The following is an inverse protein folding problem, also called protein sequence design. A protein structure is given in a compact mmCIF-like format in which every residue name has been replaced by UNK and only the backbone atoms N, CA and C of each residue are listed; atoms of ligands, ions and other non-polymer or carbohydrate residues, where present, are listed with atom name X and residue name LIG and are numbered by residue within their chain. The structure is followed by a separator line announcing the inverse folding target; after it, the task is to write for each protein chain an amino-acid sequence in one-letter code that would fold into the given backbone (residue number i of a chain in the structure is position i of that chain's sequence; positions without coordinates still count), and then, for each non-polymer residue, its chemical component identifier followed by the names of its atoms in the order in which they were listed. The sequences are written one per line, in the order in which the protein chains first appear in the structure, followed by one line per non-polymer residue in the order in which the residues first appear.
data_IF_881387896057
#
_entry.id   IF_881387896057
#
_cell.length_a   1.000
_cell.length_b   1.000
_cell.length_c   1.000
_cell.angle_alpha   90.00
_cell.angle_beta   90.00
_cell.angle_gamma   90.00
#
_symmetry.space_group_name_H-M   'P 1'
#
loop_
_entity.id
_entity.type
_entity.pdbx_description
1 polymer ?
#
# COMPACT_ATOMS: atom_id res chain seq x y z
N UNK A 1 -11.56 17.59 37.72
CA UNK A 1 -10.70 16.73 37.23
C UNK A 1 -11.20 15.69 35.92
N UNK A 2 -11.39 16.05 34.66
CA UNK A 2 -11.81 14.72 33.52
C UNK A 2 -10.46 13.97 33.25
N UNK A 3 -10.58 12.80 33.42
CA UNK A 3 -10.18 11.62 32.67
C UNK A 3 -10.48 11.95 30.97
N UNK A 4 -8.98 12.00 30.88
CA UNK A 4 -8.41 11.70 29.29
C UNK A 4 -8.45 10.59 28.73
N UNK A 5 -9.11 9.64 28.21
CA UNK A 5 -9.14 8.45 27.64
C UNK A 5 -7.88 8.75 26.72
N UNK A 6 -6.62 7.90 27.01
CA UNK A 6 -5.73 7.99 25.55
C UNK A 6 -5.91 6.49 25.25
N UNK A 7 -7.00 6.50 23.91
CA UNK A 7 -6.59 5.95 22.79
C UNK A 7 -4.85 5.61 22.19
N UNK A 8 -4.15 4.71 22.71
CA UNK A 8 -2.92 4.58 22.21
C UNK A 8 -3.50 4.25 20.56
N UNK A 9 -2.79 4.79 19.54
CA UNK A 9 -2.86 4.55 18.65
C UNK A 9 -1.45 3.71 18.15
N UNK A 10 -1.89 2.36 18.24
CA UNK A 10 -0.51 1.21 18.06
C UNK A 10 -0.44 1.69 16.50
N UNK A 11 0.68 2.33 16.41
CA UNK A 11 1.42 2.33 14.92
C UNK A 11 2.40 0.98 15.77
N UNK A 12 2.20 -0.10 14.75
CA UNK A 12 3.10 -1.22 14.51
C UNK A 12 4.42 -1.08 12.80
N UNK A 13 4.59 0.42 12.88
CA UNK A 13 5.52 0.19 11.65
C UNK A 13 6.50 -1.39 11.71
N UNK A 14 6.21 -2.64 11.29
CA UNK A 14 7.47 -3.64 11.62
C UNK A 14 7.10 -3.13 10.01
N UNK A 15 8.00 -4.16 8.96
CA UNK A 15 9.62 -3.49 8.97
C UNK A 15 9.86 -3.64 7.32
N UNK A 16 10.62 -2.74 6.45
CA UNK A 16 11.77 -3.26 5.89
C UNK A 16 11.58 -3.90 5.28
N UNK A 17 11.49 -3.98 3.56
CA UNK A 17 12.41 -5.12 2.88
C UNK A 17 12.88 -3.57 1.92
N UNK A 18 14.79 -3.20 2.30
CA UNK A 18 14.99 -2.45 1.59
C UNK A 18 15.91 -3.71 0.49
N UNK A 19 15.91 -2.97 -0.05
CA UNK A 19 16.80 -3.09 -1.36
C UNK A 19 17.17 -4.82 -2.11
N UNK A 20 15.70 -4.91 -2.86
CA UNK A 20 16.53 -5.45 -4.09
C UNK A 20 15.72 -4.43 -5.40
N UNK A 21 16.78 -4.39 -6.07
CA UNK A 21 16.35 -3.28 -7.20
C UNK A 21 16.04 -4.71 -8.34
N UNK A 22 15.13 -4.96 -9.15
CA UNK A 22 14.62 -5.29 -10.46
C UNK A 22 15.48 -4.48 -11.22
N UNK A 23 16.47 -4.44 -11.92
CA UNK A 23 16.91 -3.60 -13.21
C UNK A 23 15.55 -3.92 -13.84
N UNK A 24 15.00 -2.53 -14.72
CA UNK A 24 14.82 -2.91 -15.67
C UNK A 24 15.85 -3.03 -16.85
N UNK A 25 15.98 -4.42 -17.56
CA UNK A 25 16.28 -4.80 -18.58
C UNK A 25 15.49 -4.56 -19.68
N UNK A 26 15.73 -3.93 -20.51
CA UNK A 26 14.36 -4.24 -22.20
C UNK A 26 13.19 -5.05 -21.80
N UNK A 27 12.18 -4.75 -22.65
CA UNK A 27 11.22 -5.87 -22.89
C UNK A 27 11.76 -6.99 -24.14
N UNK A 28 12.00 -8.10 -23.56
CA UNK A 28 12.39 -8.97 -24.08
C UNK A 28 10.80 -9.58 -24.69
N UNK A 29 10.70 -9.61 -26.24
CA UNK A 29 9.85 -9.88 -27.03
C UNK A 29 9.82 -11.19 -26.82
N UNK A 30 8.35 -11.50 -26.24
CA UNK A 30 7.18 -12.87 -26.32
C UNK A 30 5.86 -12.12 -26.23
N UNK A 31 4.72 -12.76 -26.91
CA UNK A 31 3.74 -12.66 -27.67
C UNK A 31 2.82 -13.49 -26.71
N UNK A 32 2.63 -13.64 -25.70
CA UNK A 32 1.05 -13.46 -25.28
C UNK A 32 0.64 -13.06 -23.45
N UNK A 33 0.73 -12.27 -23.11
CA UNK A 33 0.00 -12.26 -21.94
C UNK A 33 -1.08 -11.23 -21.63
N UNK A 34 -2.51 -12.70 -21.40
CA UNK A 34 -4.04 -11.89 -21.68
C UNK A 34 -4.01 -10.85 -20.95
N UNK A 35 -3.95 -9.27 -21.43
CA UNK A 35 -4.18 -8.10 -20.90
C UNK A 35 -5.47 -8.23 -19.82
N UNK A 36 -5.48 -8.04 -18.65
CA UNK A 36 -6.21 -8.04 -17.89
C UNK A 36 -6.36 -6.91 -17.55
N UNK A 37 -8.10 -6.53 -17.61
CA UNK A 37 -8.58 -5.07 -17.34
C UNK A 37 -8.22 -4.71 -16.41
N UNK A 38 -7.94 -2.83 -16.63
CA UNK A 38 -7.06 -2.08 -15.91
C UNK A 38 -8.19 -2.21 -14.81
N UNK A 39 -7.68 -2.48 -13.82
CA UNK A 39 -8.52 -2.16 -12.17
C UNK A 39 -9.12 -3.55 -11.46
N UNK A 40 -7.59 -4.60 -11.48
CA UNK A 40 -6.92 -5.38 -10.79
C UNK A 40 -5.97 -5.11 -10.26
N UNK A 41 -5.63 -5.64 -9.16
CA UNK A 41 -4.18 -5.39 -8.36
C UNK A 41 -3.20 -6.43 -9.20
N UNK A 42 -2.09 -6.93 -9.85
CA UNK A 42 -1.33 -8.28 -9.57
C UNK A 42 -1.34 -8.80 -8.92
N UNK A 43 -2.08 -9.80 -8.53
CA UNK A 43 -2.71 -10.95 -7.43
C UNK A 43 -2.13 -11.68 -7.59
N UNK A 44 -0.55 -12.10 -6.80
CA UNK A 44 0.67 -13.53 -6.75
C UNK A 44 -0.55 -14.47 -6.19
N UNK A 45 -1.02 -15.23 -7.42
CA UNK A 45 -1.42 -16.61 -6.98
C UNK A 45 -0.74 -17.33 -5.62
N UNK A 46 -1.39 -18.00 -4.97
CA UNK A 46 -1.17 -18.60 -3.45
C UNK A 46 -0.06 -19.98 -3.66
N UNK A 47 -0.08 -20.22 -5.04
CA UNK A 47 0.87 -21.31 -5.69
C UNK A 47 2.02 -20.20 -5.75
N UNK A 48 2.40 -19.28 -5.95
CA UNK A 48 3.44 -18.64 -5.71
C UNK A 48 4.17 -18.44 -4.24
N UNK A 49 2.77 -17.47 -3.27
CA UNK A 49 3.42 -17.72 -1.82
C UNK A 49 3.70 -18.99 -1.38
N UNK A 50 3.35 -19.95 -1.82
CA UNK A 50 3.68 -21.10 -1.23
C UNK A 50 4.64 -21.66 -1.42
N UNK A 51 5.21 -21.19 -2.39
CA UNK A 51 6.93 -21.80 -2.78
C UNK A 51 8.01 -21.28 -2.12
N UNK A 52 7.85 -20.03 -0.92
CA UNK A 52 8.22 -19.48 -0.03
C UNK A 52 8.09 -19.58 1.13
N UNK A 53 7.31 -20.69 1.32
CA UNK A 53 6.91 -21.06 2.74
C UNK A 53 7.84 -21.95 3.52
N UNK A 54 7.88 -22.35 5.01
CA UNK A 54 8.64 -23.02 5.16
C UNK A 54 8.35 -24.62 5.07
N UNK A 55 9.41 -25.56 4.49
CA UNK A 55 8.84 -26.97 4.15
C UNK A 55 8.32 -27.68 5.32
N UNK A 56 8.35 -26.93 6.67
CA UNK A 56 7.78 -27.43 7.49
C UNK A 56 6.48 -27.52 7.93
N UNK A 57 5.90 -26.40 7.31
CA UNK A 57 4.38 -25.95 7.30
C UNK A 57 3.48 -27.54 6.62
N UNK A 58 2.61 -27.78 8.13
CA UNK A 58 1.75 -29.08 8.15
C UNK A 58 0.43 -28.89 7.14
N UNK A 59 0.32 -29.65 6.68
CA UNK A 59 -0.97 -29.45 5.39
C UNK A 59 -2.29 -29.02 6.18
N UNK A 60 -2.62 -29.70 7.14
CA UNK A 60 -3.52 -28.55 7.44
C UNK A 60 -3.94 -27.15 8.08
N UNK A 61 -2.17 -26.85 8.48
CA UNK A 61 -2.09 -25.35 8.87
C UNK A 61 -2.14 -24.45 7.06
N UNK A 62 -1.22 -25.47 5.93
CA UNK A 62 -0.90 -24.92 4.97
C UNK A 62 -2.69 -24.29 4.14
N UNK A 63 -3.18 -25.49 4.34
CA UNK A 63 -5.21 -25.44 3.58
C UNK A 63 -5.58 -24.11 4.41
N UNK A 64 -5.48 -23.79 5.89
CA UNK A 64 -5.96 -22.35 6.77
C UNK A 64 -5.19 -21.10 5.99
N UNK A 65 -3.52 -20.87 5.60
CA UNK A 65 -2.80 -20.01 5.36
C UNK A 65 -3.80 -20.08 3.70
N UNK A 66 -3.97 -20.48 3.08
CA UNK A 66 -4.54 -20.92 1.63
C UNK A 66 -5.74 -19.62 1.76
N UNK A 67 -6.63 -20.63 2.47
CA UNK A 67 -8.23 -19.70 3.05
C UNK A 67 -7.67 -18.48 3.36
N UNK A 68 -7.26 -17.92 4.34
CA UNK A 68 -6.60 -16.63 5.03
C UNK A 68 -5.92 -15.96 3.63
N UNK A 69 -5.68 -15.95 2.71
CA UNK A 69 -4.70 -15.38 2.13
C UNK A 69 -5.49 -14.81 1.01
N UNK A 70 -6.67 -15.72 0.30
CA UNK A 70 -7.46 -15.85 -0.67
C UNK A 70 -8.47 -15.10 -0.32
N UNK A 71 -8.74 -14.80 0.91
CA UNK A 71 -9.75 -14.17 1.60
C UNK A 71 -9.53 -12.74 2.05
N UNK A 72 -8.41 -12.52 2.26
CA UNK A 72 -7.53 -11.37 2.14
C UNK A 72 -7.45 -10.38 0.73
N UNK A 73 -7.37 -11.07 -0.42
CA UNK A 73 -6.92 -11.02 -1.40
C UNK A 73 -8.70 -10.43 -1.83
N UNK A 74 -9.41 -11.82 -1.78
CA UNK A 74 -11.02 -10.34 -2.37
C UNK A 74 -11.15 -9.48 -1.07
N UNK A 75 -11.38 -9.42 -0.29
CA UNK A 75 -11.53 -7.98 0.64
C UNK A 75 -10.36 -6.72 0.08
N UNK A 76 -9.49 -6.98 -0.47
CA UNK A 76 -7.90 -5.93 -1.12
C UNK A 76 -8.84 -5.61 -2.09
N UNK A 77 -10.08 -6.29 -3.20
CA UNK A 77 -10.83 -6.19 -4.40
C UNK A 77 -11.67 -4.92 -4.10
N UNK A 78 -12.33 -5.93 -3.04
CA UNK A 78 -13.52 -5.21 -2.55
C UNK A 78 -13.55 -3.63 -1.90
N UNK A 79 -12.12 -3.07 -1.35
CA UNK A 79 -11.43 -1.73 -0.65
C UNK A 79 -11.70 -1.46 -1.78
N UNK A 80 -10.24 -1.60 -2.93
CA UNK A 80 -10.03 -1.14 -3.72
C UNK A 80 -11.06 -0.59 -5.03
N UNK A 81 -12.12 -1.42 -5.28
CA UNK A 81 -13.23 -1.13 -5.92
C UNK A 81 -14.26 0.49 -5.15
N UNK A 82 -14.27 0.10 -3.89
CA UNK A 82 -15.18 1.36 -3.04
C UNK A 82 -13.89 2.18 -2.77
N UNK A 83 -12.47 2.52 -2.60
CA UNK A 83 -11.70 3.37 -3.43
C UNK A 83 -12.00 4.19 -4.57
N UNK A 84 -11.91 3.38 -5.80
CA UNK A 84 -12.33 3.69 -7.11
C UNK A 84 -14.14 4.76 -6.86
N UNK A 85 -14.85 4.21 -5.98
CA UNK A 85 -16.46 4.75 -6.49
C UNK A 85 -15.98 6.08 -5.25
N UNK A 86 -15.20 5.97 -4.52
CA UNK A 86 -14.61 7.30 -3.38
C UNK A 86 -14.02 8.67 -4.52
N UNK A 87 -13.13 7.93 -5.06
CA UNK A 87 -12.02 9.37 -5.92
C UNK A 87 -13.17 9.34 -6.89
N UNK A 88 -13.82 8.53 -7.19
CA UNK A 88 -15.23 9.10 -8.78
C UNK A 88 -15.95 10.51 -8.17
N UNK A 89 -16.40 10.07 -7.04
CA UNK A 89 -17.18 11.08 -6.25
C UNK A 89 -16.28 12.22 -6.01
N UNK A 90 -15.06 12.20 -5.66
CA UNK A 90 -14.58 13.22 -5.19
C UNK A 90 -13.67 14.14 -6.59
N UNK A 91 -13.32 13.08 -7.37
CA UNK A 91 -13.04 13.87 -8.90
C UNK A 91 -13.65 14.71 -9.73
N UNK A 92 -15.10 15.07 -8.85
CA UNK A 92 -16.26 16.41 -9.30
C UNK A 92 -15.64 17.56 -9.15
N UNK A 93 -14.91 17.65 -8.23
CA UNK A 93 -14.82 18.90 -6.99
C UNK A 93 -13.38 19.33 -7.19
N UNK A 94 -12.57 18.18 -7.44
CA UNK A 94 -11.08 18.46 -8.07
C UNK A 94 -10.89 19.43 -8.91
N UNK A 95 -10.12 20.93 -8.27
CA UNK A 95 -10.12 21.45 -10.01
C UNK A 95 -8.84 21.00 -10.82
N UNK A 96 -9.66 21.34 -11.88
CA UNK A 96 -8.76 20.64 -13.20
C UNK A 96 -8.13 21.95 -13.91
N UNK A 97 -7.27 22.02 -13.82
CA UNK A 97 -5.97 23.13 -14.68
C UNK A 97 -6.87 22.87 -16.20
N UNK A 98 -6.63 24.74 -16.70
CA UNK A 98 -6.87 24.37 -18.11
C UNK A 98 -5.34 23.52 -18.87
N UNK A 99 -6.15 23.26 -19.98
CA UNK A 99 -5.33 22.73 -20.77
C UNK A 99 -3.96 23.66 -21.43
N UNK A 100 -4.20 24.92 -21.28
CA UNK A 100 -2.82 25.98 -21.38
C UNK A 100 -2.55 26.10 -20.15
N UNK A 101 -2.35 26.10 -19.14
CA UNK A 101 -1.98 25.60 -18.00
C UNK A 101 -0.83 24.35 -18.38
N UNK A 102 -1.52 23.27 -18.78
CA UNK A 102 -1.10 21.88 -18.64
C UNK A 102 0.09 22.26 -20.00
N UNK A 103 -0.39 22.50 -21.15
CA UNK A 103 0.89 22.92 -22.35
C UNK A 103 2.07 23.69 -21.58
N UNK A 104 1.83 24.52 -20.98
CA UNK A 104 2.94 25.28 -20.37
C UNK A 104 4.19 24.48 -20.16
N UNK A 105 3.24 23.37 -19.28
CA UNK A 105 4.83 21.54 -18.58
C UNK A 105 5.11 20.79 -20.12
N UNK A 106 4.47 21.09 -21.42
CA UNK A 106 4.64 19.72 -22.16
C UNK A 106 5.75 20.15 -22.98
N UNK A 107 6.51 18.86 -23.14
CA UNK A 107 7.52 19.38 -24.31
C UNK A 107 7.58 20.16 -25.42
N UNK A 108 8.15 21.17 -25.56
CA UNK A 108 8.70 22.38 -26.47
C UNK A 108 8.45 21.99 -27.59
N UNK A 109 8.99 20.66 -28.07
CA UNK A 109 9.34 19.84 -29.55
C UNK A 109 7.97 19.05 -30.00
N UNK A 110 6.82 18.81 -29.64
CA UNK A 110 5.83 18.69 -29.77
C UNK A 110 5.53 19.29 -31.40
N UNK A 111 4.62 18.14 -32.12
CA UNK A 111 4.07 18.73 -32.91
C UNK A 111 2.92 19.13 -33.12
N UNK A 112 2.69 20.14 -33.95
CA UNK A 112 0.94 20.91 -34.17
C UNK A 112 -0.55 19.92 -33.59
N UNK A 113 -0.07 18.65 -34.67
CA UNK A 113 -1.27 17.64 -34.80
C UNK A 113 -0.81 16.63 -33.24
N UNK A 114 0.51 16.61 -32.67
CA UNK A 114 0.38 15.98 -31.43
C UNK A 114 -0.65 16.99 -30.24
N UNK A 115 -0.01 18.08 -30.57
CA UNK A 115 -0.52 19.26 -29.23
C UNK A 115 -1.73 19.31 -29.66
N UNK A 116 -2.75 18.94 -30.85
CA UNK A 116 -3.89 19.02 -31.19
C UNK A 116 -4.79 17.78 -29.97
N UNK A 117 -3.82 16.72 -30.71
CA UNK A 117 -4.67 15.00 -30.09
C UNK A 117 -4.32 14.88 -28.64
N UNK A 118 -3.48 16.02 -27.91
CA UNK A 118 -3.34 15.86 -26.36
C UNK A 118 -4.68 16.87 -26.06
N UNK A 119 -4.61 18.08 -26.85
CA UNK A 119 -6.08 18.65 -26.45
C UNK A 119 -7.09 18.27 -26.24
N UNK A 120 -7.67 16.92 -27.41
CA UNK A 120 -8.34 16.61 -27.65
C UNK A 120 -9.10 15.37 -26.18
N UNK A 121 -7.49 14.49 -25.78
CA UNK A 121 -7.57 13.89 -25.23
C UNK A 121 -7.71 14.30 -23.62
N UNK A 122 -7.25 15.62 -23.33
CA UNK A 122 -7.37 16.19 -22.24
C UNK A 122 -8.94 16.61 -21.86
N UNK A 123 -9.11 16.98 -22.78
CA UNK A 123 -10.49 17.77 -22.72
C UNK A 123 -11.54 16.37 -22.40
N UNK A 124 -11.63 15.32 -23.05
CA UNK A 124 -12.29 14.24 -22.84
C UNK A 124 -11.94 13.97 -21.23
N UNK A 125 -11.11 13.36 -20.94
CA UNK A 125 -10.54 13.07 -19.46
C UNK A 125 -11.05 14.37 -19.05
N UNK A 126 -11.37 15.64 -18.86
CA UNK A 126 -11.94 16.68 -17.84
C UNK A 126 -13.18 16.92 -17.66
N UNK A 127 -13.89 16.22 -19.10
CA UNK A 127 -15.09 15.55 -18.90
C UNK A 127 -16.09 14.81 -18.37
N UNK A 128 -15.23 13.78 -18.28
CA UNK A 128 -15.48 12.18 -17.34
C UNK A 128 -14.89 12.23 -15.45
N UNK A 129 -13.64 12.60 -15.58
CA UNK A 129 -13.53 13.54 -14.35
C UNK A 129 -14.67 14.55 -13.51
N UNK A 130 -14.88 15.66 -14.48
CA UNK A 130 -16.23 16.16 -13.70
C UNK A 130 -17.45 15.46 -14.01
N UNK A 131 -17.95 14.40 -14.41
CA UNK A 131 -18.94 13.74 -14.65
C UNK A 131 -19.11 12.26 -13.05
N UNK A 132 -17.52 12.32 -12.41
CA UNK A 132 -17.78 11.26 -11.50
C UNK A 132 -17.06 10.20 -12.22
N UNK A 133 -16.67 10.02 -13.31
CA UNK A 133 -16.45 9.19 -14.28
C UNK A 133 -14.42 8.68 -14.57
N UNK A 134 -13.48 9.18 -12.94
CA UNK A 134 -12.26 9.19 -13.00
C UNK A 134 -11.86 7.85 -13.29
N UNK A 135 -12.43 6.38 -13.19
CA UNK A 135 -11.91 5.12 -13.53
C UNK A 135 -12.13 4.89 -15.17
N UNK A 136 -12.66 5.42 -15.72
CA UNK A 136 -13.13 5.40 -17.16
C UNK A 136 -12.20 6.28 -17.94
N UNK A 137 -11.31 7.05 -17.57
CA UNK A 137 -9.60 8.10 -17.92
C UNK A 137 -8.81 7.29 -17.82
N UNK A 138 -8.27 5.62 -17.86
CA UNK A 138 -6.96 5.25 -17.31
C UNK A 138 -6.56 5.13 -19.10
N UNK A 139 -7.60 4.69 -20.07
CA UNK A 139 -7.14 4.26 -21.31
C UNK A 139 -6.87 5.71 -21.96
N UNK A 140 -7.27 6.68 -21.85
CA UNK A 140 -7.32 7.98 -22.64
C UNK A 140 -5.94 8.59 -21.99
N UNK A 141 -5.65 8.61 -20.28
CA UNK A 141 -4.06 8.95 -19.81
C UNK A 141 -3.18 8.45 -20.30
N UNK A 142 -3.36 6.74 -20.94
CA UNK A 142 -2.15 5.77 -21.79
C UNK A 142 -1.82 6.27 -22.98
N UNK A 143 -2.93 6.95 -23.43
CA UNK A 143 -3.03 7.57 -24.89
C UNK A 143 -1.95 8.70 -25.27
N UNK A 144 -2.55 9.53 -24.17
CA UNK A 144 -1.34 10.92 -23.42
C UNK A 144 0.08 10.10 -23.37
N UNK A 145 0.04 9.21 -22.86
CA UNK A 145 1.78 8.80 -22.43
C UNK A 145 2.71 8.28 -23.19
N UNK A 146 1.61 7.59 -24.55
CA UNK A 146 2.13 7.24 -25.84
C UNK A 146 2.30 8.11 -26.72
N UNK A 147 1.91 9.42 -26.93
CA UNK A 147 2.56 10.36 -27.24
C UNK A 147 3.69 11.16 -26.94
N UNK A 148 3.65 11.08 -25.41
CA UNK A 148 4.61 12.02 -24.78
C UNK A 148 5.83 10.92 -24.45
N UNK A 149 5.95 9.59 -24.34
CA UNK A 149 6.85 8.80 -24.04
C UNK A 149 8.15 9.32 -25.05
N UNK A 150 7.89 9.43 -26.11
CA UNK A 150 9.36 9.82 -27.06
C UNK A 150 9.78 11.05 -26.94
N UNK A 151 9.36 12.07 -25.97
CA UNK A 151 9.79 13.16 -25.33
C UNK A 151 9.99 13.11 -23.93
N UNK A 152 9.87 11.87 -23.26
CA UNK A 152 10.23 11.55 -21.88
C UNK A 152 12.04 11.70 -22.03
N UNK A 153 12.76 12.14 -21.06
CA UNK A 153 14.13 12.49 -20.96
C UNK A 153 14.40 10.81 -20.63
N UNK A 154 16.25 10.75 -21.46
CA UNK A 154 16.43 9.48 -20.93
C UNK A 154 16.53 9.48 -19.49
N UNK A 155 16.87 10.61 -18.66
CA UNK A 155 17.03 10.85 -17.31
C UNK A 155 15.84 10.44 -16.96
N UNK A 156 15.99 9.52 -15.59
CA UNK A 156 14.35 8.98 -15.06
C UNK A 156 14.43 10.63 -14.15
N UNK A 157 13.31 11.47 -14.35
CA UNK A 157 12.67 12.70 -13.86
C UNK A 157 13.30 12.38 -12.05
N UNK A 158 13.50 13.15 -11.76
CA UNK A 158 13.74 12.85 -9.71
C UNK A 158 12.82 12.86 -9.45
N UNK A 159 13.15 11.37 -8.16
CA UNK A 159 11.87 10.63 -7.88
C UNK A 159 10.19 11.62 -7.65
N UNK A 160 10.35 12.81 -7.43
CA UNK A 160 8.79 13.53 -7.36
C UNK A 160 8.26 13.72 -8.54
N UNK A 161 8.62 13.53 -9.40
CA UNK A 161 8.04 14.10 -10.99
C UNK A 161 7.61 12.72 -11.06
N UNK A 162 7.67 11.44 -10.60
CA UNK A 162 7.24 10.16 -11.00
C UNK A 162 5.96 9.92 -11.04
N UNK A 163 5.52 10.98 -10.02
CA UNK A 163 4.00 11.13 -9.71
C UNK A 163 3.33 12.24 -10.14
N UNK A 164 4.05 12.99 -10.66
CA UNK A 164 3.36 14.11 -11.23
C UNK A 164 2.36 13.92 -12.39
N UNK A 165 2.12 12.86 -12.93
CA UNK A 165 0.72 12.16 -14.35
C UNK A 165 0.00 11.20 -13.41
N UNK A 166 0.63 10.74 -12.45
CA UNK A 166 -0.32 9.89 -12.34
C UNK A 166 -0.86 10.21 -10.63
N UNK A 167 -1.87 10.59 -10.79
CA UNK A 167 -2.26 10.97 -9.18
C UNK A 167 -2.33 9.41 -8.16
N UNK A 168 -1.31 9.72 -7.05
CA UNK A 168 -1.01 8.30 -6.47
C UNK A 168 -2.61 7.62 -6.46
N UNK A 169 -2.76 5.99 -6.83
CA UNK A 169 -3.65 5.16 -5.92
C UNK A 169 -3.55 5.44 -4.41
N UNK A 170 -4.46 6.45 -4.13
CA UNK A 170 -5.13 7.11 -2.91
C UNK A 170 -5.31 5.52 -1.96
N UNK A 171 -4.86 4.47 -1.03
CA UNK A 171 -4.96 3.92 -0.47
C UNK A 171 -6.09 4.80 0.92
N UNK A 172 -6.69 4.79 1.24
CA UNK A 172 -7.74 5.00 2.12
C UNK A 172 -6.68 5.23 3.23
N UNK A 173 -7.06 6.66 3.65
CA UNK A 173 -5.99 7.30 4.30
C UNK A 173 -6.60 6.58 5.99
N UNK A 174 -5.39 6.25 6.90
CA UNK A 174 -5.72 5.56 8.03
C UNK A 174 -6.56 6.45 8.92
N UNK A 175 -6.99 7.72 8.34
CA UNK A 175 -7.34 8.55 9.28
C UNK A 175 -8.58 8.45 9.94
N UNK A 176 -9.49 8.96 10.91
CA UNK A 176 -10.87 9.03 10.76
C UNK A 176 -11.51 9.88 9.78
N UNK A 177 -12.80 9.70 9.30
CA UNK A 177 -13.41 10.67 8.16
C UNK A 177 -13.87 12.04 8.65
N UNK A 178 -13.99 12.33 9.34
CA UNK A 178 -13.48 13.59 10.07
C UNK A 178 -12.37 14.44 9.71
N UNK A 179 -11.15 14.10 9.48
CA UNK A 179 -10.05 14.35 9.86
C UNK A 179 -9.86 14.52 8.28
N UNK A 180 -10.39 13.59 7.25
CA UNK A 180 -10.50 13.72 5.62
C UNK A 180 -11.18 14.93 5.02
N UNK A 181 -12.24 14.86 6.18
CA UNK A 181 -13.14 15.74 6.01
C UNK A 181 -12.45 17.27 5.57
N UNK A 182 -11.68 17.62 6.55
CA UNK A 182 -10.99 18.75 6.58
C UNK A 182 -9.85 19.13 5.18
N UNK A 183 -10.04 18.21 4.33
CA UNK A 183 -9.00 18.06 3.53
C UNK A 183 -9.90 18.33 2.05
N UNK A 184 -11.37 17.98 1.87
CA UNK A 184 -11.73 17.56 1.13
C UNK A 184 -12.51 19.43 0.22
N UNK A 185 -12.82 19.53 -0.63
CA UNK A 185 -13.26 20.51 -1.53
C UNK A 185 -14.05 21.04 -0.58
N UNK A 186 -14.36 21.98 -0.63
CA UNK A 186 -15.42 23.04 0.76
C UNK A 186 -16.91 23.13 -0.40
N UNK A 187 -16.67 22.98 -1.79
CA UNK A 187 -17.64 22.71 -2.42
C UNK A 187 -18.76 21.16 -2.94
N UNK A 188 -18.12 20.42 -1.88
CA UNK A 188 -18.69 19.36 -2.18
C UNK A 188 -20.33 19.49 -1.79
N UNK A 189 -21.08 18.86 -2.64
CA UNK A 189 -22.39 18.91 -1.77
C UNK A 189 -22.93 17.63 -0.90
N UNK A 190 -23.78 18.16 -0.36
CA UNK A 190 -24.14 17.20 0.81
C UNK A 190 -24.53 15.79 0.77
N UNK A 191 -24.96 15.46 -0.47
CA UNK A 191 -25.70 14.06 -0.97
C UNK A 191 -24.66 13.44 -1.33
N UNK A 192 -23.24 14.11 -2.07
CA UNK A 192 -22.09 13.40 -2.30
C UNK A 192 -21.34 13.52 -1.38
N UNK A 193 -21.16 14.06 0.16
CA UNK A 193 -20.57 14.02 0.98
C UNK A 193 -20.78 12.83 1.96
N UNK A 194 -22.28 12.52 2.06
CA UNK A 194 -22.72 11.61 2.73
C UNK A 194 -22.59 9.85 1.90
N UNK A 195 -22.54 9.83 0.69
CA UNK A 195 -22.05 8.74 0.30
C UNK A 195 -20.79 8.44 -0.36
N UNK A 196 -19.90 9.91 0.10
CA UNK A 196 -18.17 9.53 0.39
C UNK A 196 -17.60 9.33 1.66
N UNK A 197 -18.95 9.39 2.44
CA UNK A 197 -18.80 8.83 4.33
C UNK A 197 -19.68 7.48 4.50
N UNK A 198 -19.97 6.95 3.51
CA UNK A 198 -20.96 6.04 3.94
C UNK A 198 -19.54 4.67 3.34
N UNK A 199 -19.20 5.48 2.02
CA UNK A 199 -18.09 4.10 1.04
C UNK A 199 -16.85 4.43 2.16
N UNK A 200 -16.28 5.27 2.62
CA UNK A 200 -15.41 5.56 3.13
C UNK A 200 -15.47 4.32 4.67
N UNK A 201 -16.29 4.38 5.27
CA UNK A 201 -16.89 3.82 6.37
C UNK A 201 -17.21 2.04 6.28
N UNK A 202 -17.49 1.89 5.04
CA UNK A 202 -17.10 0.16 4.12
C UNK A 202 -16.23 0.19 4.33
N UNK A 203 -15.57 0.52 3.57
CA UNK A 203 -14.24 0.46 3.14
C UNK A 203 -13.45 -0.25 4.27
N UNK A 204 -13.64 0.90 5.64
CA UNK A 204 -12.98 1.42 6.57
C UNK A 204 -13.03 -0.62 7.03
N UNK A 205 -14.47 -0.83 7.53
CA UNK A 205 -14.78 -2.23 7.92
C UNK A 205 -14.06 -3.14 7.10
N UNK A 206 -14.12 -3.64 5.89
CA UNK A 206 -12.99 -4.08 5.25
C UNK A 206 -11.99 -4.64 5.30
N UNK A 207 -10.91 -2.95 5.56
CA UNK A 207 -9.98 -3.07 6.24
C UNK A 207 -9.51 -3.55 7.09
N UNK A 208 -10.24 -3.27 8.23
CA UNK A 208 -10.24 -3.90 9.59
C UNK A 208 -10.17 -5.52 10.10
N UNK A 209 -11.01 -5.96 8.74
CA UNK A 209 -11.49 -7.92 8.88
C UNK A 209 -10.34 -8.18 8.02
N UNK A 210 -9.60 -7.79 6.68
CA UNK A 210 -8.40 -8.23 6.31
C UNK A 210 -7.42 -7.90 7.09
N UNK A 211 -7.16 -6.60 7.95
CA UNK A 211 -5.93 -7.22 8.89
C UNK A 211 -6.10 -7.87 9.74
N UNK A 212 -6.98 -8.44 10.72
CA UNK A 212 -7.52 -9.10 11.18
C UNK A 212 -6.90 -10.93 10.43
N UNK A 213 -7.42 -10.56 8.94
CA UNK A 213 -7.06 -11.93 8.46
C UNK A 213 -5.29 -12.11 8.43
N UNK A 214 -4.99 -10.91 8.03
CA UNK A 214 -3.14 -11.29 8.05
C UNK A 214 -2.71 -11.61 9.40
N UNK A 215 -3.30 -11.00 10.37
CA UNK A 215 -2.35 -11.53 11.55
C UNK A 215 -2.74 -12.79 11.95
N UNK A 216 -3.41 -13.31 11.38
CA UNK A 216 -4.04 -14.60 12.03
C UNK A 216 -2.78 -15.82 10.70
N UNK A 217 -2.70 -15.09 9.49
CA UNK A 217 -1.85 -15.89 8.13
C UNK A 217 -0.67 -15.27 8.97
N UNK A 218 0.19 -14.76 9.46
CA UNK A 218 1.44 -14.04 10.38
C UNK A 218 2.04 -14.89 11.15
N UNK A 219 0.49 -15.47 11.95
CA UNK A 219 0.47 -15.98 13.78
C UNK A 219 0.23 -17.69 12.87
N UNK A 220 0.13 -18.07 12.21
CA UNK A 220 0.67 -19.24 11.61
C UNK A 220 1.99 -19.79 11.03
N UNK A 221 2.47 -18.54 10.27
CA UNK A 221 3.72 -18.40 9.84
C UNK A 221 4.74 -18.63 10.87
N UNK A 222 4.70 -17.60 11.68
CA UNK A 222 5.61 -17.72 13.00
C UNK A 222 5.68 -19.03 14.01
N UNK A 223 5.03 -20.01 13.86
CA UNK A 223 4.89 -21.74 14.26
C UNK A 223 6.64 -22.07 13.40
N UNK A 224 6.63 -21.56 12.36
CA UNK A 224 7.26 -22.63 11.25
C UNK A 224 8.44 -21.53 10.70
N UNK A 225 8.57 -20.20 11.90
CA UNK A 225 9.51 -19.34 11.52
C UNK A 225 10.95 -20.03 12.13
N UNK A 226 12.13 -20.11 11.77
CA UNK A 226 13.11 -20.47 12.14
C UNK A 226 13.82 -18.91 13.10
N UNK A 227 13.92 -19.27 14.41
CA UNK A 227 14.08 -18.44 15.28
C UNK A 227 15.63 -18.78 15.57
N UNK A 228 16.53 -17.49 15.40
CA UNK A 228 18.04 -17.51 15.81
C UNK A 228 17.78 -18.04 17.28
N UNK A 229 19.28 -18.44 17.74
CA UNK A 229 19.38 -18.56 19.24
C UNK A 229 19.88 -17.25 19.83
N UNK A 230 19.66 -17.01 20.79
CA UNK A 230 19.88 -15.41 21.58
C UNK A 230 21.45 -15.24 21.33
N UNK A 231 22.61 -16.48 21.42
CA UNK A 231 23.59 -15.97 21.09
C UNK A 231 23.82 -15.71 19.78
N UNK A 232 23.19 -16.28 18.80
CA UNK A 232 23.53 -15.87 17.50
C UNK A 232 23.05 -14.30 16.93
N UNK A 233 21.74 -13.99 17.87
CA UNK A 233 20.95 -12.54 17.70
C UNK A 233 21.96 -11.52 18.30
N UNK A 234 22.31 -12.37 19.68
CA UNK A 234 23.65 -11.32 19.93
C UNK A 234 24.73 -10.86 19.41
N UNK A 235 25.29 -11.59 18.45
CA UNK A 235 26.38 -10.88 17.40
C UNK A 235 26.40 -9.80 16.94
N UNK A 236 25.11 -9.11 16.91
CA UNK A 236 24.50 -7.94 16.24
C UNK A 236 24.63 -6.34 17.33
N UNK A 237 24.88 -6.91 18.89
CA UNK A 237 24.52 -6.24 19.28
C UNK A 237 25.70 -5.03 19.84
N UNK A 238 25.63 -3.96 20.32
CA UNK A 238 26.46 -2.76 20.71
C UNK A 238 27.47 -3.10 21.93
N UNK A 239 28.44 -2.72 21.71
CA UNK A 239 29.04 -3.14 22.80
C UNK A 239 29.38 -2.78 24.39
N UNK A 240 28.50 -1.71 24.09
CA UNK A 240 28.01 -0.85 25.55
C UNK A 240 27.10 -1.55 26.48
N UNK A 241 26.51 -2.91 26.40
CA UNK A 241 25.69 -3.37 27.20
C UNK A 241 25.88 -3.51 28.16
N UNK A 242 25.34 -3.63 29.29
CA UNK A 242 25.94 -4.31 31.04
C UNK A 242 25.61 -5.67 30.78
N UNK A 243 26.18 -6.63 31.58
CA UNK A 243 25.41 -7.65 31.60
C UNK A 243 24.19 -8.09 32.98
N UNK A 244 23.12 -6.94 33.32
CA UNK A 244 21.96 -6.71 33.47
C UNK A 244 21.37 -6.64 32.12
N UNK A 245 21.32 -5.75 30.94
CA UNK A 245 20.46 -5.44 30.10
C UNK A 245 20.90 -6.89 29.05
N UNK A 246 21.91 -7.21 28.94
CA UNK A 246 22.54 -8.69 28.17
C UNK A 246 20.70 -9.50 28.68
N UNK A 247 21.29 -9.99 29.99
CA UNK A 247 20.14 -11.06 30.77
C UNK A 247 18.76 -10.38 30.08
N UNK A 248 18.46 -8.90 30.40
CA UNK A 248 17.12 -9.16 30.47
C UNK A 248 16.22 -8.76 28.53
N UNK A 249 17.48 -8.49 27.96
CA UNK A 249 17.41 -8.92 26.49
C UNK A 249 17.10 -10.48 26.03
N UNK A 250 18.16 -10.99 26.76
CA UNK A 250 17.52 -12.77 27.07
C UNK A 250 16.39 -13.35 27.39
N UNK A 251 15.82 -12.97 27.97
CA UNK A 251 14.23 -13.18 28.97
C UNK A 251 13.69 -13.13 27.83
N UNK A 252 13.62 -11.25 27.50
CA UNK A 252 12.42 -10.91 26.19
C UNK A 252 12.53 -11.73 25.34
N UNK A 253 13.63 -11.98 24.89
CA UNK A 253 13.98 -12.72 23.26
C UNK A 253 13.46 -14.19 23.53
N UNK A 254 13.89 -14.89 24.50
CA UNK A 254 13.35 -15.97 24.90
C UNK A 254 11.45 -16.16 25.21
N UNK A 255 10.98 -15.38 25.56
CA UNK A 255 9.41 -14.79 25.66
C UNK A 255 8.73 -14.55 24.28
N UNK A 256 9.55 -14.05 23.40
CA UNK A 256 9.02 -13.62 21.89
C UNK A 256 9.29 -15.15 21.67
N UNK A 257 10.05 -15.59 21.13
CA UNK A 257 10.52 -16.97 20.73
C UNK A 257 9.70 -18.32 21.11
N UNK A 258 9.10 -18.37 22.38
CA UNK A 258 8.21 -18.70 23.18
C UNK A 258 6.88 -18.45 22.22
N UNK A 259 6.32 -16.86 22.17
CA UNK A 259 4.66 -17.30 21.73
C UNK A 259 4.94 -17.04 20.08
N UNK A 260 6.01 -16.94 19.22
CA UNK A 260 6.12 -16.90 18.14
C UNK A 260 5.91 -18.62 17.73
N UNK A 261 6.19 -19.49 18.37
CA UNK A 261 6.04 -20.64 18.53
C UNK A 261 4.60 -21.39 18.72
N UNK A 262 4.06 -20.85 19.75
CA UNK A 262 2.50 -20.64 19.66
C UNK A 262 1.85 -20.14 18.84
N UNK A 263 2.08 -19.47 17.79
CA UNK A 263 1.45 -19.15 16.63
C UNK A 263 0.66 -17.80 17.66
N UNK A 264 1.29 -16.88 18.27
CA UNK A 264 0.82 -15.49 18.76
C UNK A 264 1.57 -14.70 18.98
N UNK A 265 1.98 -14.90 17.95
CA UNK A 265 2.90 -13.33 16.88
C UNK A 265 2.63 -11.86 17.33
N UNK A 266 1.49 -11.86 17.09
CA UNK A 266 0.58 -10.68 17.53
C UNK A 266 0.72 -10.29 18.97
N UNK A 267 1.42 -10.97 20.12
CA UNK A 267 1.42 -10.50 21.51
C UNK A 267 2.66 -10.56 21.30
N UNK A 268 3.17 -10.27 20.38
CA UNK A 268 5.26 -10.33 20.50
C UNK A 268 5.38 -8.54 20.27
N UNK A 269 4.76 -7.50 19.76
CA UNK A 269 4.73 -6.44 19.81
C UNK A 269 5.18 -5.78 20.89
N UNK A 270 4.74 -5.82 22.20
CA UNK A 270 5.08 -5.07 22.77
C UNK A 270 6.15 -5.74 23.89
N UNK A 271 7.15 -7.11 23.40
CA UNK A 271 8.16 -7.20 24.07
C UNK A 271 9.01 -6.77 22.96
N UNK A 272 9.06 -7.10 21.75
CA UNK A 272 10.02 -6.35 20.86
C UNK A 272 10.52 -4.96 21.02
N UNK A 273 9.28 -4.26 21.33
CA UNK A 273 9.24 -2.63 21.92
C UNK A 273 10.00 -2.72 23.18
N UNK A 274 9.79 -3.39 24.09
CA UNK A 274 10.74 -3.24 25.34
C UNK A 274 12.09 -3.86 24.84
N UNK A 275 12.66 -5.26 23.98
CA UNK A 275 13.46 -5.66 23.69
C UNK A 275 14.42 -4.86 22.98
N UNK A 276 13.90 -3.36 21.90
CA UNK A 276 14.42 -2.57 21.22
C UNK A 276 14.93 -0.73 21.68
N UNK A 277 13.62 -0.81 23.03
CA UNK A 277 14.35 -0.07 24.32
C UNK A 277 15.63 -0.29 24.80
N UNK A 278 15.84 -1.70 24.89
CA UNK A 278 17.11 -1.76 25.67
C UNK A 278 18.08 -1.90 24.78
N UNK A 279 17.91 -2.45 23.63
CA UNK A 279 19.02 -2.81 22.70
C UNK A 279 19.54 -1.06 22.42
N UNK A 280 18.98 -0.17 22.01
CA UNK A 280 19.26 0.74 21.02
C UNK A 280 18.88 1.77 21.98
N UNK A 281 18.91 2.01 23.32
CA UNK A 281 19.12 2.89 24.31
C UNK A 281 20.00 4.18 23.97
N UNK A 282 19.60 5.18 23.55
CA UNK A 282 20.40 6.86 23.88
C UNK A 282 21.12 6.80 25.20
#
# INVERSE_FOLDING_TARGET
MKKKIITASIVLSLSASMLAIPAFSAPSSNPSVSVEPAGTLPVNPFDEVKQNLPKSVSSSDLAKMEALYNRSQKLQDEIYSLDIQYNDLLGKYKDIPSFQEVKKRLPGSLSHDELKKLEELYNQISKLRKEGKTSQTDPLWEQCYKILHPYASKEPAPFQDYYGLREPAYTLPVNLFDEEKQNLPKSINSSDLSKMEALFKQARKLQDESYSLDIQYYDLLGKYEEIPSFQEEKNGFPSSLSKDELKKLEELYNQIAKLKKEGKTSQTDLLWEQYYEILYKE
#
